data_IF_864984358350
#
_entry.id   IF_864984358350
#
_cell.length_a   1.000
_cell.length_b   1.000
_cell.length_c   1.000
_cell.angle_alpha   90.00
_cell.angle_beta   90.00
_cell.angle_gamma   90.00
#
_symmetry.space_group_name_H-M   'P 1'
#
loop_
_entity.id
_entity.type
_entity.pdbx_description
1 polymer ?
#
# COMPACT_ATOMS: atom_id res chain seq x y z
N UNK A 1 27.18 16.17 -7.48
CA UNK A 1 25.94 16.08 -6.56
C UNK A 1 25.48 15.09 -6.65
N UNK A 2 25.79 13.85 -5.24
CA UNK A 2 25.33 13.17 -4.98
C UNK A 2 23.86 12.41 -5.43
N UNK A 3 23.67 11.57 -6.59
CA UNK A 3 22.37 11.14 -7.37
C UNK A 3 22.23 10.02 -6.38
N UNK A 4 21.66 10.28 -5.78
CA UNK A 4 19.93 9.05 -4.53
C UNK A 4 19.32 8.67 -5.62
N UNK A 5 19.45 6.80 -5.35
CA UNK A 5 18.92 6.26 -6.30
C UNK A 5 17.12 6.55 -6.15
N UNK A 6 16.59 6.41 -6.99
CA UNK A 6 14.80 6.56 -7.10
C UNK A 6 14.39 5.71 -6.12
N UNK A 7 14.33 6.23 -4.90
CA UNK A 7 13.61 4.94 -4.06
C UNK A 7 12.25 4.62 -4.18
N UNK A 8 11.82 3.01 -4.50
CA UNK A 8 10.41 2.64 -5.03
C UNK A 8 9.79 3.20 -3.74
N UNK A 9 9.77 2.94 -2.46
CA UNK A 9 8.77 2.82 -1.20
C UNK A 9 10.18 3.75 -0.31
N UNK A 10 9.60 4.33 0.44
CA UNK A 10 9.95 4.67 2.35
C UNK A 10 9.59 3.48 2.72
N UNK A 11 10.77 3.19 3.58
CA UNK A 11 10.86 1.95 5.05
C UNK A 11 9.72 2.36 6.33
N UNK A 12 8.56 1.63 6.74
CA UNK A 12 8.24 2.03 7.88
C UNK A 12 8.33 2.96 9.15
N UNK A 13 9.87 2.46 9.57
CA UNK A 13 10.82 2.91 10.03
C UNK A 13 10.97 4.51 9.93
N UNK A 14 11.25 4.83 8.57
CA UNK A 14 11.43 6.60 8.38
C UNK A 14 10.23 6.97 8.54
N UNK A 15 8.88 6.50 8.08
CA UNK A 15 7.74 6.67 7.99
C UNK A 15 7.21 7.54 9.47
N UNK A 16 7.66 6.73 10.47
CA UNK A 16 7.50 6.89 11.94
C UNK A 16 7.93 7.84 12.39
N UNK A 17 9.55 8.04 11.66
CA UNK A 17 10.77 8.65 12.36
C UNK A 17 10.09 10.49 11.43
N UNK A 18 9.84 10.33 10.42
CA UNK A 18 9.23 11.55 9.79
C UNK A 18 7.44 11.90 10.68
N UNK A 19 6.49 11.05 11.38
CA UNK A 19 5.58 11.88 12.18
C UNK A 19 5.76 12.14 13.48
N UNK A 20 7.16 11.16 14.04
CA UNK A 20 7.22 12.04 15.06
C UNK A 20 8.03 13.17 14.72
N UNK A 21 8.74 13.37 13.92
CA UNK A 21 9.34 15.03 13.70
C UNK A 21 8.24 15.99 13.66
N UNK A 22 7.16 15.92 12.62
CA UNK A 22 6.32 16.59 12.92
C UNK A 22 5.12 16.80 13.77
N UNK A 23 4.64 15.70 14.75
CA UNK A 23 4.43 16.06 16.11
C UNK A 23 5.52 16.57 16.83
N UNK A 24 6.61 17.10 16.99
CA UNK A 24 7.69 17.70 17.70
C UNK A 24 7.05 18.94 17.43
N UNK A 25 6.96 19.37 15.93
CA UNK A 25 6.09 21.04 15.67
C UNK A 25 7.19 21.40 14.66
N UNK A 26 7.96 20.27 13.78
CA UNK A 26 8.57 20.40 12.70
C UNK A 26 8.15 20.74 11.71
N UNK A 27 8.74 22.09 10.52
CA UNK A 27 7.48 22.29 9.31
C UNK A 27 8.19 21.29 8.54
N UNK A 28 7.34 20.56 7.11
CA UNK A 28 7.49 19.81 6.42
C UNK A 28 8.82 20.03 5.55
N UNK A 29 9.11 21.29 5.20
CA UNK A 29 9.99 21.98 4.88
C UNK A 29 11.23 21.36 5.59
N UNK A 30 11.76 21.51 6.72
CA UNK A 30 12.57 21.17 7.44
C UNK A 30 12.86 19.23 7.22
N UNK A 31 11.79 18.80 8.05
CA UNK A 31 12.03 17.11 7.68
C UNK A 31 12.32 16.91 6.37
N UNK A 32 12.12 17.17 5.06
CA UNK A 32 12.27 17.30 4.08
C UNK A 32 13.45 17.49 3.31
N UNK A 33 13.79 18.57 4.14
CA UNK A 33 15.37 18.42 4.08
C UNK A 33 16.48 17.56 4.93
N UNK A 34 16.29 16.83 6.29
CA UNK A 34 16.54 16.09 6.79
C UNK A 34 16.53 14.92 6.41
N UNK A 35 15.64 14.55 5.87
CA UNK A 35 15.46 12.77 5.27
C UNK A 35 15.76 13.14 3.72
N UNK A 36 16.39 14.01 3.40
CA UNK A 36 16.44 14.20 1.66
C UNK A 36 15.76 13.65 0.70
N UNK A 37 13.89 13.78 1.05
CA UNK A 37 13.27 13.54 0.16
C UNK A 37 12.18 14.98 -0.36
N UNK A 38 11.26 14.38 -0.82
CA UNK A 38 10.39 15.95 -1.30
C UNK A 38 9.40 15.68 -0.33
N UNK A 39 8.94 17.67 -0.11
CA UNK A 39 8.52 17.72 0.71
C UNK A 39 6.67 17.46 0.57
N UNK A 40 6.54 17.16 -0.69
CA UNK A 40 5.10 16.18 -1.26
C UNK A 40 5.12 14.92 -0.66
N UNK A 41 6.32 14.15 -0.22
CA UNK A 41 6.31 13.08 0.00
C UNK A 41 6.29 12.64 1.58
N UNK A 42 7.08 13.93 2.04
CA UNK A 42 6.38 13.90 3.87
C UNK A 42 4.96 14.65 3.75
N UNK A 43 4.44 15.17 3.05
CA UNK A 43 3.14 15.09 3.47
C UNK A 43 2.27 14.07 3.30
N UNK A 44 2.51 13.68 2.13
CA UNK A 44 1.82 12.56 1.82
C UNK A 44 1.85 11.42 3.07
N UNK A 45 2.93 11.11 3.57
CA UNK A 45 3.11 10.45 4.84
C UNK A 45 2.25 10.73 6.15
N UNK A 46 2.58 11.58 6.41
CA UNK A 46 2.04 12.65 7.30
C UNK A 46 0.08 12.31 7.49
N UNK A 47 -0.42 12.77 5.87
CA UNK A 47 -1.40 12.55 5.87
C UNK A 47 -2.12 11.17 6.18
N UNK A 48 -1.29 10.39 5.73
CA UNK A 48 -1.57 8.97 5.66
C UNK A 48 -1.73 8.23 7.04
N UNK A 49 -0.45 8.58 7.97
CA UNK A 49 -0.19 8.09 9.32
C UNK A 49 -2.02 8.55 10.16
N UNK A 50 -2.02 10.02 9.92
CA UNK A 50 -3.22 10.65 10.61
C UNK A 50 -4.79 9.70 9.74
N UNK A 51 -4.98 9.53 8.82
CA UNK A 51 -5.99 9.15 8.27
C UNK A 51 -6.09 7.44 9.14
N UNK A 52 -4.79 6.51 8.88
CA UNK A 52 -5.34 5.58 8.86
C UNK A 52 -4.24 4.63 9.94
N UNK A 53 -3.43 5.04 10.98
CA UNK A 53 -3.22 5.28 12.01
C UNK A 53 -1.69 4.35 12.23
N UNK A 54 -1.73 3.77 10.99
CA UNK A 54 -0.58 2.93 10.94
C UNK A 54 0.81 3.73 9.40
N UNK A 55 2.11 3.30 10.28
CA UNK A 55 2.76 3.54 8.65
C UNK A 55 3.08 2.74 7.71
N UNK A 56 2.82 1.72 7.91
CA UNK A 56 2.37 0.02 7.14
C UNK A 56 1.88 0.52 5.52
N UNK A 57 2.19 0.14 4.30
CA UNK A 57 1.46 0.54 3.51
C UNK A 57 0.56 -0.41 3.50
N UNK A 58 -0.85 -0.17 3.02
CA UNK A 58 -2.11 -0.86 2.85
C UNK A 58 -1.57 -1.58 1.41
N UNK A 59 -2.03 -3.21 1.67
CA UNK A 59 -2.45 -3.82 0.16
C UNK A 59 -2.95 -3.40 -0.37
N UNK A 60 -2.64 -3.15 -2.13
CA UNK A 60 -2.87 -2.63 -3.06
C UNK A 60 -4.72 -3.56 -3.58
N UNK A 61 -5.77 -2.66 -3.73
CA UNK A 61 -6.65 -3.74 -3.81
C UNK A 61 -7.10 -5.22 -5.37
N UNK A 62 -5.97 -4.47 -5.90
CA UNK A 62 -5.99 -5.52 -7.17
C UNK A 62 -7.13 -5.52 -8.00
N UNK A 63 -6.89 -6.29 -9.38
CA UNK A 63 -7.85 -6.58 -9.95
C UNK A 63 -9.25 -7.07 -9.58
N UNK A 64 -10.37 -6.79 -9.69
CA UNK A 64 -11.69 -7.09 -8.81
C UNK A 64 -12.00 -8.74 -9.81
N UNK A 65 -11.90 -9.77 -9.05
CA UNK A 65 -12.09 -10.99 -9.62
C UNK A 65 -13.09 -10.98 -10.63
N UNK A 66 -13.21 -12.26 -11.93
CA UNK A 66 -14.86 -12.31 -12.91
C UNK A 66 -15.73 -12.84 -12.04
N UNK A 67 -15.00 -13.99 -11.21
CA UNK A 67 -16.34 -14.88 -10.82
C UNK A 67 -16.28 -14.69 -9.41
N UNK A 68 -17.46 -14.75 -8.80
CA UNK A 68 -18.17 -14.30 -7.43
C UNK A 68 -17.49 -15.65 -6.36
N UNK A 69 -16.65 -15.13 -5.57
CA UNK A 69 -16.68 -16.27 -4.37
C UNK A 69 -18.03 -17.06 -4.33
N UNK A 70 -19.18 -16.20 -3.67
CA UNK A 70 -20.07 -16.79 -3.01
C UNK A 70 -20.71 -18.16 -4.25
N UNK A 71 -21.30 -17.61 -5.15
CA UNK A 71 -21.92 -18.37 -6.18
C UNK A 71 -21.22 -19.33 -7.11
N UNK A 72 -20.40 -18.44 -8.35
CA UNK A 72 -20.00 -19.05 -9.36
C UNK A 72 -19.09 -19.98 -9.09
N UNK A 73 -17.94 -19.88 -7.91
CA UNK A 73 -16.81 -20.30 -7.75
C UNK A 73 -16.85 -22.31 -7.01
N UNK A 74 -18.58 -21.51 -6.19
CA UNK A 74 -18.97 -22.88 -5.26
C UNK A 74 -19.81 -23.65 -6.79
N UNK A 75 -20.70 -22.96 -7.61
CA UNK A 75 -21.22 -24.24 -9.00
C UNK A 75 -19.93 -24.92 -9.52
N UNK A 76 -19.34 -24.02 -10.45
CA UNK A 76 -17.76 -24.70 -10.33
C UNK A 76 -17.13 -25.61 -9.86
N UNK A 77 -16.62 -25.22 -8.46
CA UNK A 77 -16.24 -26.51 -7.63
C UNK A 77 -17.08 -27.89 -7.39
N UNK A 78 -18.18 -27.32 -7.47
CA UNK A 78 -19.73 -28.86 -7.57
C UNK A 78 -19.65 -29.54 -8.37
N UNK A 79 -19.87 -28.86 -9.70
CA UNK A 79 -19.86 -29.51 -11.18
C UNK A 79 -18.91 -30.44 -11.53
N UNK A 80 -17.52 -29.67 -11.00
CA UNK A 80 -16.00 -30.82 -11.21
C UNK A 80 -15.91 -31.73 -10.29
N UNK A 81 -16.61 -31.98 -8.92
CA UNK A 81 -16.76 -33.00 -8.43
C UNK A 81 -17.92 -34.12 -8.83
N UNK A 82 -18.88 -33.50 -9.41
CA UNK A 82 -19.87 -34.49 -10.05
C UNK A 82 -19.10 -35.28 -11.56
N UNK A 83 -18.60 -34.06 -12.17
CA UNK A 83 -18.43 -34.82 -13.21
C UNK A 83 -16.51 -34.06 -13.58
N UNK A 84 -15.36 -35.41 -13.48
CA UNK A 84 -13.91 -35.13 -13.38
C UNK A 84 -13.26 -34.61 -14.73
N UNK A 85 -14.50 -35.04 -15.67
CA UNK A 85 -13.75 -34.65 -17.35
C UNK A 85 -14.94 -33.83 -18.14
N UNK A 86 -15.23 -32.27 -16.99
CA UNK A 86 -15.87 -31.33 -17.74
C UNK A 86 -15.41 -30.28 -18.17
N UNK A 87 -14.90 -29.89 -19.68
CA UNK A 87 -14.57 -29.04 -20.36
C UNK A 87 -15.22 -27.58 -20.48
N UNK A 88 -14.88 -26.54 -20.52
CA UNK A 88 -16.08 -25.26 -21.80
C UNK A 88 -15.87 -26.00 -22.95
N UNK A 89 -16.88 -26.17 -23.53
CA UNK A 89 -17.00 -25.98 -24.84
C UNK A 89 -16.86 -24.84 -25.26
#
# INVERSE_FOLDING_TARGET
MEVMPKIRELTPAKRSQIFNRRLKGKTLRKIASDFNISAECVRKVVNRLETNDSAENLPRSGRPRKTTVRRQNRMILRELHKNCNISSK
#
